data_IF_351933068041
#
_entry.id   IF_351933068041
#
_cell.length_a   1.000
_cell.length_b   1.000
_cell.length_c   1.000
_cell.angle_alpha   90.00
_cell.angle_beta   90.00
_cell.angle_gamma   90.00
#
_symmetry.space_group_name_H-M   'P 1'
#
loop_
_entity.id
_entity.type
_entity.pdbx_description
1 polymer ?
#
# COMPACT_ATOMS: atom_id res chain seq x y z
N UNK A 1 10.60 -23.36 -30.19
CA UNK A 1 11.42 -24.60 -29.45
C UNK A 1 12.87 -24.59 -30.53
N UNK A 2 13.18 -24.09 -31.94
CA UNK A 2 14.31 -24.28 -32.20
C UNK A 2 15.58 -23.98 -32.38
N UNK A 3 15.99 -23.11 -31.33
CA UNK A 3 17.38 -22.56 -31.40
C UNK A 3 18.05 -23.54 -30.04
N UNK A 4 17.30 -23.43 -29.43
CA UNK A 4 17.96 -23.81 -27.76
C UNK A 4 17.89 -25.51 -27.63
N UNK A 5 16.34 -25.78 -27.22
CA UNK A 5 16.03 -26.80 -26.92
C UNK A 5 16.22 -28.08 -28.13
N UNK A 6 16.27 -27.91 -29.10
CA UNK A 6 16.38 -28.40 -30.50
C UNK A 6 17.50 -28.93 -30.54
N UNK A 7 18.81 -27.56 -30.55
CA UNK A 7 20.23 -28.17 -30.33
C UNK A 7 20.83 -29.16 -29.13
N UNK A 8 19.94 -28.71 -28.15
CA UNK A 8 20.43 -29.35 -26.63
C UNK A 8 20.00 -31.01 -26.71
N UNK A 9 19.27 -31.37 -27.74
CA UNK A 9 18.34 -32.54 -28.50
C UNK A 9 19.77 -33.43 -28.95
N UNK A 10 19.95 -32.87 -30.14
CA UNK A 10 20.71 -32.88 -31.00
C UNK A 10 22.23 -33.01 -30.55
N UNK A 11 22.85 -32.16 -29.93
CA UNK A 11 23.83 -32.19 -29.00
C UNK A 11 24.31 -33.56 -27.78
N UNK A 12 22.87 -33.99 -27.32
CA UNK A 12 23.11 -34.93 -26.19
C UNK A 12 23.03 -34.43 -25.07
N UNK A 13 22.43 -32.84 -24.94
CA UNK A 13 22.68 -32.36 -23.29
C UNK A 13 21.37 -33.11 -22.71
N UNK A 14 20.37 -33.14 -23.42
CA UNK A 14 19.13 -33.46 -22.99
C UNK A 14 18.46 -34.57 -23.83
N UNK A 15 17.69 -35.46 -23.15
CA UNK A 15 16.68 -36.34 -24.34
C UNK A 15 15.89 -35.93 -24.43
N UNK A 16 14.73 -36.55 -25.11
CA UNK A 16 13.34 -36.22 -26.01
C UNK A 16 12.45 -36.81 -24.55
N UNK A 17 12.89 -37.49 -23.97
CA UNK A 17 12.22 -38.09 -22.66
C UNK A 17 11.78 -37.31 -21.74
N UNK A 18 13.27 -36.44 -21.18
CA UNK A 18 13.05 -34.89 -20.67
C UNK A 18 12.37 -34.14 -20.85
N UNK A 19 11.77 -33.97 -22.46
CA UNK A 19 11.19 -32.74 -22.59
C UNK A 19 9.47 -33.75 -22.59
N UNK A 20 9.08 -34.96 -22.79
CA UNK A 20 8.28 -35.46 -22.27
C UNK A 20 7.73 -35.87 -20.89
N UNK A 21 8.57 -35.72 -20.29
CA UNK A 21 8.61 -35.55 -18.67
C UNK A 21 8.19 -34.05 -18.01
N UNK A 22 8.61 -33.38 -18.78
CA UNK A 22 7.58 -31.57 -18.41
C UNK A 22 6.63 -31.72 -19.17
N UNK A 23 6.35 -32.10 -20.14
CA UNK A 23 4.74 -32.25 -21.09
C UNK A 23 3.61 -32.99 -19.87
N UNK A 24 4.25 -34.49 -19.50
CA UNK A 24 3.53 -34.97 -18.79
C UNK A 24 3.27 -34.21 -17.59
N UNK A 25 4.01 -33.71 -16.66
CA UNK A 25 3.67 -33.05 -15.71
C UNK A 25 2.85 -31.76 -15.52
N UNK A 26 3.33 -31.01 -17.13
CA UNK A 26 2.21 -29.65 -16.85
C UNK A 26 0.79 -30.85 -17.54
N UNK A 27 0.54 -31.21 -18.60
CA UNK A 27 -0.23 -32.09 -18.89
C UNK A 27 -1.43 -32.54 -17.75
N UNK A 28 -1.03 -33.07 -16.90
CA UNK A 28 -1.25 -34.26 -15.28
C UNK A 28 -2.01 -33.28 -15.08
N UNK A 29 -1.57 -32.07 -14.45
CA UNK A 29 -2.39 -30.90 -13.83
C UNK A 29 -3.13 -30.70 -14.11
N UNK A 30 -3.53 -30.16 -15.90
CA UNK A 30 -4.80 -29.83 -16.07
C UNK A 30 -5.57 -31.00 -16.54
N UNK A 31 -5.14 -31.85 -16.65
CA UNK A 31 -5.82 -33.27 -16.50
C UNK A 31 -6.52 -33.48 -15.24
N UNK A 32 -6.19 -32.99 -14.01
CA UNK A 32 -6.37 -32.92 -12.98
C UNK A 32 -7.37 -31.94 -12.46
N UNK A 33 -7.06 -30.99 -12.64
CA UNK A 33 -8.25 -29.93 -12.58
C UNK A 33 -9.59 -29.96 -13.74
N UNK A 34 -9.53 -30.53 -14.86
CA UNK A 34 -10.73 -30.99 -15.39
C UNK A 34 -10.35 -30.48 -17.01
N UNK A 35 -9.76 -29.81 -16.98
CA UNK A 35 -9.37 -29.29 -18.52
C UNK A 35 -10.19 -29.68 -19.65
N UNK A 36 -10.19 -31.28 -19.40
CA UNK A 36 -10.48 -31.72 -20.62
C UNK A 36 -11.57 -32.53 -20.63
N UNK A 37 -12.52 -32.30 -19.27
CA UNK A 37 -13.76 -33.03 -19.31
C UNK A 37 -14.69 -32.43 -19.70
N UNK A 38 -14.85 -31.98 -20.62
CA UNK A 38 -16.01 -31.32 -21.61
C UNK A 38 -16.19 -29.97 -20.80
N UNK A 39 -17.78 -29.67 -20.48
CA UNK A 39 -18.34 -28.01 -20.75
C UNK A 39 -17.67 -27.34 -19.30
N UNK A 40 -16.55 -26.55 -19.22
CA UNK A 40 -16.02 -26.04 -17.63
C UNK A 40 -17.47 -25.43 -16.49
N UNK A 41 -18.25 -25.04 -17.26
CA UNK A 41 -19.78 -24.88 -16.34
C UNK A 41 -20.16 -26.04 -15.32
N UNK A 42 -19.96 -27.79 -16.49
CA UNK A 42 -20.50 -28.70 -15.23
C UNK A 42 -19.13 -29.70 -14.47
N UNK A 43 -18.17 -28.59 -14.28
CA UNK A 43 -16.41 -29.22 -13.52
C UNK A 43 -16.98 -28.26 -12.14
N UNK A 44 -16.08 -28.89 -11.13
CA UNK A 44 -16.18 -28.50 -9.66
C UNK A 44 -15.72 -26.99 -10.07
N UNK A 45 -16.21 -25.99 -9.49
CA UNK A 45 -16.18 -24.95 -9.15
C UNK A 45 -16.64 -23.76 -10.49
N UNK A 46 -17.03 -24.59 -11.71
CA UNK A 46 -17.63 -24.07 -12.88
C UNK A 46 -19.13 -23.33 -12.65
N UNK A 47 -19.71 -23.67 -11.71
CA UNK A 47 -20.91 -23.15 -10.81
C UNK A 47 -20.96 -21.18 -10.28
N UNK A 48 -19.74 -20.83 -10.11
CA UNK A 48 -19.29 -19.77 -9.53
C UNK A 48 -19.36 -18.84 -10.59
N UNK A 49 -20.76 -17.58 -10.23
CA UNK A 49 -21.10 -16.60 -11.24
C UNK A 49 -20.11 -15.61 -11.41
N UNK A 50 -19.76 -14.50 -11.46
CA UNK A 50 -19.57 -13.44 -12.14
C UNK A 50 -19.92 -12.27 -11.06
N UNK A 51 -20.93 -12.70 -10.42
CA UNK A 51 -21.36 -11.49 -9.50
C UNK A 51 -20.95 -11.99 -8.00
N UNK A 52 -19.80 -13.37 -8.01
CA UNK A 52 -19.08 -13.48 -6.88
C UNK A 52 -17.38 -12.36 -6.91
N UNK A 53 -17.17 -11.92 -8.29
CA UNK A 53 -16.19 -10.67 -8.62
C UNK A 53 -16.63 -9.71 -7.70
N UNK A 54 -15.76 -9.14 -7.15
CA UNK A 54 -16.18 -7.96 -6.18
C UNK A 54 -17.56 -7.68 -5.16
N UNK A 55 -17.93 -9.25 -4.70
CA UNK A 55 -18.82 -9.35 -4.01
C UNK A 55 -18.42 -8.64 -2.40
N UNK A 56 -19.55 -8.19 -1.70
CA UNK A 56 -19.40 -7.29 -0.47
C UNK A 56 -18.37 -8.12 0.19
N UNK A 57 -18.17 -9.25 0.48
CA UNK A 57 -17.83 -10.10 1.19
C UNK A 57 -16.21 -10.37 1.18
N UNK A 58 -15.59 -10.03 -0.36
CA UNK A 58 -14.38 -10.55 -0.79
C UNK A 58 -13.95 -8.66 -0.68
N UNK A 59 -14.67 -8.02 -0.80
CA UNK A 59 -14.24 -6.41 -0.65
C UNK A 59 -14.07 -5.74 1.05
N UNK A 60 -15.09 -6.63 2.48
CA UNK A 60 -15.02 -6.64 3.24
C UNK A 60 -13.64 -7.53 3.62
N UNK A 61 -13.64 -8.38 3.23
CA UNK A 61 -11.93 -9.45 3.67
C UNK A 61 -10.71 -8.76 3.08
N UNK A 62 -10.40 -7.94 2.21
CA UNK A 62 -9.48 -6.81 1.39
C UNK A 62 -9.65 -5.89 2.68
N UNK A 63 -11.07 -5.14 2.94
CA UNK A 63 -10.65 -3.92 4.11
C UNK A 63 -10.22 -4.39 5.87
N UNK A 64 -10.60 -6.18 6.19
CA UNK A 64 -10.14 -6.14 7.46
C UNK A 64 -8.99 -6.63 6.95
N UNK A 65 -8.13 -7.40 5.59
CA UNK A 65 -6.60 -7.53 5.33
C UNK A 65 -5.89 -5.95 5.91
N UNK A 66 -6.03 -5.24 5.39
CA UNK A 66 -5.64 -3.70 5.60
C UNK A 66 -5.52 -3.41 6.50
N UNK A 67 -6.80 -3.46 7.04
CA UNK A 67 -6.89 -3.33 9.10
C UNK A 67 -5.80 -3.56 9.55
N UNK A 68 -5.84 -5.23 9.60
CA UNK A 68 -4.75 -5.94 10.46
C UNK A 68 -3.25 -5.78 10.18
N UNK A 69 -2.89 -5.44 8.95
CA UNK A 69 -1.98 -5.15 8.78
C UNK A 69 -0.99 -3.67 8.89
N UNK A 70 -1.71 -3.03 8.97
CA UNK A 70 -1.18 -1.82 9.40
C UNK A 70 -0.54 -1.31 10.82
N UNK A 71 0.50 -1.25 10.45
CA UNK A 71 1.73 -1.23 11.90
C UNK A 71 1.67 0.09 12.67
N UNK A 72 1.20 0.29 13.80
CA UNK A 72 1.63 1.49 14.69
C UNK A 72 2.82 1.23 15.59
N UNK A 73 3.95 2.47 14.56
CA UNK A 73 5.06 2.59 15.44
C UNK A 73 5.82 3.60 15.82
N UNK A 74 4.44 4.28 16.24
CA UNK A 74 4.54 5.55 17.51
C UNK A 74 3.18 6.42 17.52
N UNK A 75 3.34 6.35 18.62
CA UNK A 75 2.21 7.07 19.46
C UNK A 75 2.26 7.86 20.92
N UNK A 76 2.81 9.23 20.36
CA UNK A 76 2.86 10.15 21.66
C UNK A 76 1.80 10.87 22.16
N UNK A 77 1.27 10.87 23.34
CA UNK A 77 0.38 11.81 24.11
C UNK A 77 -0.71 11.52 23.86
N UNK A 78 -0.80 10.06 23.43
CA UNK A 78 -1.83 9.58 22.74
C UNK A 78 -2.89 10.43 22.00
N UNK A 79 -1.81 10.93 20.85
CA UNK A 79 -1.89 11.44 18.95
C UNK A 79 -3.48 10.68 18.62
N UNK A 80 -3.45 9.06 18.53
CA UNK A 80 -4.41 8.71 18.04
C UNK A 80 -4.68 7.15 19.28
N UNK A 81 -6.74 7.56 18.85
CA UNK A 81 -6.91 7.78 17.86
C UNK A 81 -7.30 9.56 17.71
N UNK A 82 -7.97 9.87 16.92
CA UNK A 82 -8.23 11.27 16.82
C UNK A 82 -9.96 10.91 16.94
N UNK A 83 -11.14 11.95 18.22
CA UNK A 83 -12.17 12.12 18.06
C UNK A 83 -12.67 12.72 16.36
N UNK A 84 -13.37 12.34 15.79
CA UNK A 84 -14.27 13.02 14.94
C UNK A 84 -14.40 14.46 15.18
N UNK A 85 -15.46 14.49 16.46
CA UNK A 85 -15.98 15.61 17.00
C UNK A 85 -15.10 16.62 17.31
N UNK A 86 -14.04 16.68 17.19
CA UNK A 86 -12.58 17.57 17.71
C UNK A 86 -12.41 18.00 16.53
N UNK A 87 -12.35 17.38 15.34
CA UNK A 87 -10.82 17.73 14.49
C UNK A 87 -12.41 18.83 13.50
N UNK A 88 -11.90 20.02 13.46
CA UNK A 88 -12.61 21.29 12.37
C UNK A 88 -12.56 21.25 11.33
N UNK A 89 -10.98 20.95 10.80
CA UNK A 89 -10.51 21.16 10.02
C UNK A 89 -9.11 20.20 10.02
N UNK A 90 -9.14 19.86 8.32
CA UNK A 90 -8.00 18.78 8.34
C UNK A 90 -7.07 19.10 6.87
N UNK A 91 -5.53 18.74 7.01
CA UNK A 91 -4.54 19.19 5.97
C UNK A 91 -4.09 17.35 5.99
N UNK A 92 -4.66 17.17 4.73
CA UNK A 92 -3.83 15.75 4.24
C UNK A 92 -2.58 16.32 3.05
N UNK A 93 -1.71 15.57 3.32
CA UNK A 93 -0.34 16.42 2.44
C UNK A 93 0.74 14.92 2.12
N UNK A 94 0.81 15.19 1.34
CA UNK A 94 2.02 14.16 0.58
C UNK A 94 1.78 13.15 -0.58
N UNK A 95 2.49 12.62 -1.04
CA UNK A 95 2.30 12.01 -2.79
C UNK A 95 1.87 10.56 -2.36
N UNK A 96 1.82 10.43 -1.82
CA UNK A 96 0.70 8.94 -1.40
C UNK A 96 -0.61 8.87 -0.73
N UNK A 97 -0.77 10.58 -0.93
CA UNK A 97 -2.36 10.62 -0.26
C UNK A 97 -3.71 10.43 -1.30
N UNK A 98 -3.25 11.03 -2.52
CA UNK A 98 -4.49 10.48 -3.57
C UNK A 98 -3.26 9.72 -4.59
N UNK A 99 -2.50 8.83 -4.41
CA UNK A 99 -1.97 7.78 -5.56
C UNK A 99 -2.40 6.51 -5.42
N UNK A 100 -3.53 6.30 -6.49
CA UNK A 100 -4.19 4.54 -6.37
C UNK A 100 -3.11 3.65 -6.49
N UNK A 101 -2.07 4.31 -7.78
CA UNK A 101 -1.34 3.09 -7.92
C UNK A 101 0.05 2.79 -6.67
N UNK A 102 0.32 3.70 -6.01
CA UNK A 102 1.18 3.53 -4.89
C UNK A 102 0.03 2.79 -3.48
N UNK A 103 -1.10 2.23 -3.86
CA UNK A 103 -1.96 1.49 -2.46
C UNK A 103 -1.83 -0.02 -2.64
N UNK A 104 -1.52 -0.63 -4.31
CA UNK A 104 -1.75 -1.84 -4.93
C UNK A 104 -0.71 -2.25 -5.36
N UNK A 105 0.66 -1.98 -4.88
CA UNK A 105 1.72 -2.54 -5.36
C UNK A 105 1.66 -2.92 -6.27
N UNK A 106 2.54 -4.18 -7.18
CA UNK A 106 2.71 -4.89 -7.88
C UNK A 106 2.19 -6.20 -8.18
N UNK A 107 2.08 -6.88 -9.63
CA UNK A 107 1.16 -8.01 -9.74
C UNK A 107 -0.71 -7.79 -9.08
N UNK A 108 -0.77 -6.54 -9.79
CA UNK A 108 -2.87 -6.59 -9.09
C UNK A 108 -3.38 -6.34 -10.84
N UNK A 109 -4.65 -6.85 -10.56
CA UNK A 109 -5.24 -6.78 -11.55
C UNK A 109 -6.36 -5.21 -11.63
N UNK A 110 -6.77 -4.53 -12.44
CA UNK A 110 -7.81 -4.14 -12.04
C UNK A 110 -8.98 -3.97 -11.10
N UNK A 111 -8.80 -3.37 -10.19
CA UNK A 111 -9.91 -3.44 -8.96
C UNK A 111 -11.01 -2.92 -8.65
N UNK A 112 -11.51 -3.42 -8.12
CA UNK A 112 -13.12 -3.82 -8.12
C UNK A 112 -13.27 -2.09 -7.82
N UNK A 113 -12.75 -1.33 -6.77
CA UNK A 113 -12.91 0.51 -6.43
C UNK A 113 -11.23 0.51 -5.63
N UNK A 114 -11.09 1.73 -6.18
CA UNK A 114 -9.82 2.25 -4.84
C UNK A 114 -10.24 3.31 -3.73
N UNK A 115 -10.21 3.12 -2.71
CA UNK A 115 -10.73 4.34 -1.70
C UNK A 115 -9.26 4.96 -1.37
N UNK A 116 -8.72 5.73 -1.93
CA UNK A 116 -7.06 6.69 -1.84
C UNK A 116 -7.50 7.42 -0.50
N UNK A 117 -6.81 7.84 0.18
CA UNK A 117 -6.25 8.14 1.94
C UNK A 117 -7.28 9.51 1.59
N UNK A 118 -6.83 10.27 0.94
CA UNK A 118 -7.64 11.52 0.64
C UNK A 118 -9.01 11.22 0.65
N UNK A 119 -9.39 10.21 -0.30
CA UNK A 119 -11.09 10.18 -0.22
C UNK A 119 -11.53 9.61 1.33
N UNK A 120 -10.83 8.93 1.78
CA UNK A 120 -11.71 8.03 2.98
C UNK A 120 -12.02 9.24 4.08
N UNK A 121 -10.53 10.47 4.32
CA UNK A 121 -10.44 11.48 5.44
C UNK A 121 -11.61 12.53 4.58
N UNK A 122 -11.53 13.08 3.71
CA UNK A 122 -12.70 13.38 3.01
C UNK A 122 -14.14 13.42 3.59
N UNK A 123 -14.07 11.84 3.35
CA UNK A 123 -15.71 11.36 3.97
C UNK A 123 -15.60 11.30 5.63
N UNK A 124 -14.58 11.66 6.37
CA UNK A 124 -14.78 11.51 7.52
C UNK A 124 -14.59 12.84 8.16
N UNK A 125 -14.09 14.31 7.51
CA UNK A 125 -13.82 16.17 7.88
C UNK A 125 -14.06 16.47 6.65
N UNK A 126 -15.17 17.47 6.77
CA UNK A 126 -15.66 18.12 5.99
C UNK A 126 -14.64 18.91 5.72
N UNK A 127 -14.21 19.68 6.30
CA UNK A 127 -13.07 20.35 5.67
C UNK A 127 -11.50 19.84 6.10
N UNK A 128 -12.10 18.88 4.57
CA UNK A 128 -10.35 18.39 4.71
C UNK A 128 -9.55 18.76 3.26
N UNK A 129 -8.42 19.63 3.21
CA UNK A 129 -7.82 20.36 2.24
C UNK A 129 -6.63 19.51 1.74
N UNK A 130 -5.89 19.48 0.58
CA UNK A 130 -4.79 18.51 0.06
C UNK A 130 -3.74 18.90 -0.41
N UNK A 131 -2.68 18.98 -0.08
CA UNK A 131 -1.66 19.63 -0.94
C UNK A 131 -0.65 18.44 -1.06
N UNK A 132 -0.32 18.13 -2.49
CA UNK A 132 1.10 16.87 -2.94
C UNK A 132 2.16 17.52 -2.05
N UNK A 133 2.51 18.63 -1.96
CA UNK A 133 4.27 19.22 -1.18
C UNK A 133 5.26 18.78 -1.79
N UNK A 134 5.48 17.37 -2.28
CA UNK A 134 6.66 17.02 -3.51
C UNK A 134 5.85 15.69 -4.26
N UNK A 135 6.51 15.97 -5.52
CA UNK A 135 6.24 13.97 -6.31
C UNK A 135 7.38 13.14 -5.74
N UNK A 136 7.22 11.89 -6.17
CA UNK A 136 7.79 10.78 -6.23
C UNK A 136 8.54 10.45 -7.43
N UNK A 137 9.44 9.82 -7.93
CA UNK A 137 10.91 10.28 -8.00
C UNK A 137 10.57 12.01 -8.47
N UNK A 138 11.22 13.28 -7.98
CA UNK A 138 10.45 14.74 -8.19
C UNK A 138 11.37 15.86 -7.57
N UNK A 139 12.22 16.71 -8.11
CA UNK A 139 12.45 17.86 -7.81
C UNK A 139 11.40 19.02 -7.40
N UNK A 140 10.25 18.65 -8.24
CA UNK A 140 9.37 19.93 -8.27
C UNK A 140 8.80 19.77 -6.99
N UNK A 141 8.57 21.03 -5.85
CA UNK A 141 8.28 21.03 -4.44
C UNK A 141 7.28 22.32 -4.66
N UNK A 142 6.42 22.29 -3.95
CA UNK A 142 5.27 22.80 -3.08
C UNK A 142 5.20 22.89 -1.71
N UNK A 143 6.30 22.56 -1.11
CA UNK A 143 6.70 22.98 0.05
C UNK A 143 6.18 24.28 0.78
N UNK A 144 6.44 25.22 0.37
CA UNK A 144 5.15 26.22 0.93
C UNK A 144 3.89 26.53 1.23
N UNK A 145 3.44 25.84 -0.27
CA UNK A 145 2.13 25.33 0.03
C UNK A 145 1.35 24.51 0.71
N UNK A 146 2.40 23.32 1.28
CA UNK A 146 1.99 22.38 1.96
C UNK A 146 2.22 22.81 3.45
N UNK A 147 3.19 23.76 3.91
CA UNK A 147 3.71 24.70 4.91
C UNK A 147 2.30 25.35 5.60
N UNK A 148 2.21 26.16 4.23
CA UNK A 148 0.76 27.54 3.90
C UNK A 148 -0.58 26.29 4.56
N UNK A 149 -0.50 25.70 4.19
CA UNK A 149 -2.16 24.57 4.88
C UNK A 149 -1.64 24.09 6.11
N UNK A 150 -0.54 24.12 6.50
CA UNK A 150 -0.20 23.16 7.85
C UNK A 150 -0.70 24.03 8.97
N UNK A 151 -0.44 25.30 8.68
CA UNK A 151 -0.59 26.32 9.44
C UNK A 151 -1.96 26.77 9.53
N UNK A 152 -2.98 26.17 8.49
CA UNK A 152 -4.10 27.02 8.46
C UNK A 152 -5.10 25.84 9.35
N UNK A 153 -4.79 24.44 9.25
CA UNK A 153 -5.30 23.46 10.15
C UNK A 153 -5.47 23.31 11.13
N UNK A 154 -6.15 22.25 11.97
CA UNK A 154 -5.94 21.76 12.97
C UNK A 154 -5.19 20.97 13.42
N UNK A 155 -5.56 20.06 12.23
CA UNK A 155 -4.66 18.55 12.30
C UNK A 155 -4.50 18.17 10.68
N UNK A 156 -2.97 17.61 11.24
CA UNK A 156 -2.08 17.13 9.70
C UNK A 156 -1.93 16.06 9.45
N UNK A 157 -2.29 15.18 8.49
CA UNK A 157 -1.91 13.54 8.29
C UNK A 157 -1.25 13.78 6.85
N UNK A 158 0.09 13.41 7.16
CA UNK A 158 1.06 13.24 5.72
C UNK A 158 0.85 11.60 5.24
N UNK A 159 0.87 11.36 4.18
CA UNK A 159 1.23 9.91 3.87
C UNK A 159 2.19 10.27 2.18
N UNK A 160 3.33 9.53 3.18
CA UNK A 160 4.75 9.41 2.55
C UNK A 160 5.33 7.91 2.11
N UNK A 161 6.48 7.59 1.69
CA UNK A 161 6.78 6.45 1.33
C UNK A 161 7.45 6.27 -0.19
N UNK A 162 7.21 4.60 -0.67
CA UNK A 162 7.28 4.55 -1.71
C UNK A 162 6.31 4.67 -3.06
N UNK A 163 7.00 4.09 -4.05
CA UNK A 163 5.82 3.86 -5.55
C UNK A 163 6.89 2.95 -6.20
N UNK A 164 6.16 2.26 -7.25
CA UNK A 164 7.09 1.59 -8.07
C UNK A 164 8.16 1.60 -9.12
N UNK A 165 8.39 3.31 -8.90
CA UNK A 165 9.25 3.99 -9.48
C UNK A 165 10.94 3.57 -8.81
N UNK A 166 10.34 3.04 -7.59
CA UNK A 166 11.82 3.26 -6.42
C UNK A 166 12.11 1.66 -5.95
N UNK A 167 10.39 0.58 -6.28
CA UNK A 167 10.81 -0.21 -5.43
C UNK A 167 9.83 -1.08 -7.09
N UNK A 168 10.34 -2.23 -7.38
CA UNK A 168 10.09 -3.37 -8.37
C UNK A 168 10.43 -4.30 -9.38
N UNK A 169 9.46 -4.98 -9.30
CA UNK A 169 10.74 -6.35 -10.42
C UNK A 169 12.00 -5.51 -11.12
N UNK A 170 12.84 -5.85 -11.29
CA UNK A 170 14.17 -5.71 -12.03
C UNK A 170 14.42 -3.93 -11.69
N UNK A 171 14.00 -3.55 -10.56
CA UNK A 171 14.40 -2.55 -10.09
C UNK A 171 14.57 -2.43 -8.05
N UNK A 172 15.75 -3.03 -8.04
CA UNK A 172 16.57 -2.63 -6.38
C UNK A 172 16.60 -1.53 -6.43
N UNK A 173 16.12 -0.80 -4.80
CA UNK A 173 16.61 0.13 -4.31
C UNK A 173 18.48 0.80 -4.33
N UNK A 174 18.65 1.72 -4.22
CA UNK A 174 20.52 1.82 -3.81
C UNK A 174 20.40 2.39 -2.49
N UNK A 175 19.26 2.42 -1.58
CA UNK A 175 19.59 3.07 -0.45
C UNK A 175 17.88 2.31 0.27
N UNK A 176 17.76 3.28 1.85
CA UNK A 176 16.73 2.86 1.95
C UNK A 176 15.87 4.11 2.86
N UNK A 177 16.79 5.39 1.99
CA UNK A 177 15.48 6.89 2.89
C UNK A 177 14.72 7.16 2.00
N UNK A 178 13.71 7.54 2.76
CA UNK A 178 12.77 8.46 1.83
C UNK A 178 13.08 8.96 0.47
N UNK A 179 12.58 8.90 -0.71
CA UNK A 179 12.85 9.09 -1.42
C UNK A 179 12.58 10.98 -2.12
N UNK A 180 13.65 11.71 -2.83
CA UNK A 180 13.03 12.84 -2.97
C UNK A 180 13.63 13.96 -1.55
N UNK A 181 12.26 14.73 -1.90
CA UNK A 181 12.20 15.94 -0.96
C UNK A 181 11.39 15.56 0.18
N UNK A 182 10.62 14.15 0.89
CA UNK A 182 9.99 13.90 1.37
C UNK A 182 10.49 14.04 3.07
N UNK A 183 11.43 13.90 3.59
CA UNK A 183 12.22 14.11 4.63
C UNK A 183 12.05 15.56 5.33
N UNK A 184 12.41 16.53 4.13
CA UNK A 184 12.54 17.64 3.99
C UNK A 184 10.50 18.52 4.43
N UNK A 185 9.72 17.72 3.64
CA UNK A 185 8.40 18.26 3.54
C UNK A 185 7.81 18.11 4.84
N UNK A 186 8.17 16.62 5.56
CA UNK A 186 8.24 16.39 6.41
C UNK A 186 8.38 17.34 7.69
N UNK A 187 9.37 17.50 8.02
CA UNK A 187 10.24 18.37 9.32
C UNK A 187 9.41 20.05 8.85
N UNK A 188 9.57 20.54 7.44
CA UNK A 188 8.77 21.57 7.36
C UNK A 188 7.47 22.00 7.78
N UNK A 189 6.24 21.12 7.35
CA UNK A 189 5.40 21.33 7.54
C UNK A 189 4.80 20.83 9.39
N UNK A 190 5.84 19.84 9.58
CA UNK A 190 5.87 19.45 11.60
C UNK A 190 6.62 20.54 12.21
N UNK A 191 7.24 21.49 11.32
CA UNK A 191 7.05 23.11 11.92
C UNK A 191 6.61 24.39 11.89
N UNK A 192 5.59 24.25 11.03
CA UNK A 192 4.43 24.76 10.64
C UNK A 192 2.91 24.07 11.28
N UNK A 193 2.84 23.06 11.47
CA UNK A 193 1.39 22.44 11.84
C UNK A 193 0.87 23.17 13.90
N UNK A 194 -0.02 22.94 14.10
CA UNK A 194 -0.76 23.42 15.54
C UNK A 194 -0.24 22.29 16.20
N UNK A 195 -0.15 21.07 15.39
CA UNK A 195 -0.52 20.36 16.88
C UNK A 195 0.99 19.16 15.95
N UNK A 196 1.45 18.11 17.30
CA UNK A 196 1.51 16.87 16.47
C UNK A 196 1.01 16.18 15.11
N UNK A 197 1.80 16.23 14.21
CA UNK A 197 1.49 15.59 13.08
C UNK A 197 1.20 14.14 12.86
N UNK A 198 0.27 13.08 12.09
CA UNK A 198 0.08 11.58 11.73
C UNK A 198 1.17 11.50 10.78
N UNK A 199 1.91 11.06 10.83
CA UNK A 199 2.77 9.85 9.61
C UNK A 199 2.48 9.05 9.08
N UNK A 200 2.16 8.67 7.97
CA UNK A 200 1.91 7.19 7.04
C UNK A 200 2.59 7.24 6.31
N UNK A 201 3.20 5.90 6.67
CA UNK A 201 4.00 5.51 5.43
C UNK A 201 3.20 4.58 4.62
N UNK A 202 4.00 4.52 3.09
CA UNK A 202 3.16 3.47 2.15
C UNK A 202 4.15 2.95 1.50
N UNK A 203 4.64 2.23 1.67
CA UNK A 203 5.85 1.26 0.98
C UNK A 203 5.61 -0.51 1.69
N UNK A 204 6.28 -1.16 0.56
CA UNK A 204 6.47 -2.24 0.46
C UNK A 204 8.00 -2.67 1.71
N UNK A 205 9.04 -1.92 0.76
CA UNK A 205 10.30 -2.38 1.81
C UNK A 205 10.43 -1.68 3.10
N UNK A 206 11.26 -1.28 4.08
CA UNK A 206 12.02 -0.97 4.86
C UNK A 206 12.45 1.18 4.50
N UNK A 207 12.39 1.81 5.68
CA UNK A 207 11.88 3.01 4.95
C UNK A 207 13.28 3.53 6.52
N UNK A 208 14.46 4.21 6.33
CA UNK A 208 15.00 4.90 7.47
C UNK A 208 14.28 6.22 7.74
N UNK A 209 13.42 6.60 9.46
CA UNK A 209 12.81 7.36 9.61
C UNK A 209 13.40 7.82 10.73
N UNK A 210 14.46 7.83 10.99
CA UNK A 210 15.54 7.81 12.48
C UNK A 210 14.90 9.69 12.98
N UNK A 211 14.92 9.89 11.85
CA UNK A 211 14.87 11.47 12.11
C UNK A 211 13.16 12.11 12.30
N UNK A 212 12.33 11.04 12.48
CA UNK A 212 10.88 11.26 12.79
C UNK A 212 10.90 10.30 13.92
N UNK A 213 11.72 9.55 14.91
CA UNK A 213 11.76 8.63 15.74
C UNK A 213 11.18 9.75 16.84
N UNK A 214 12.55 10.54 17.24
CA UNK A 214 12.13 10.83 18.83
C UNK A 214 12.16 12.66 18.41
N UNK A 215 11.43 13.37 17.27
CA UNK A 215 10.66 14.73 16.88
C UNK A 215 9.31 14.87 17.61
N UNK A 216 9.05 15.28 18.99
CA UNK A 216 7.85 15.39 19.27
C UNK A 216 6.56 16.44 18.76
N UNK A 217 7.21 17.07 17.06
CA UNK A 217 6.44 17.29 16.34
C UNK A 217 5.54 16.49 15.53
N UNK A 218 5.94 15.09 15.70
CA UNK A 218 5.76 14.09 15.19
C UNK A 218 4.91 12.93 16.22
N UNK A 219 3.62 13.29 16.32
CA UNK A 219 2.86 12.83 17.30
C UNK A 219 2.49 11.25 16.86
N UNK A 220 2.44 10.55 15.76
CA UNK A 220 2.33 9.10 15.57
C UNK A 220 2.67 8.55 14.02
N UNK A 221 3.15 7.79 14.22
CA UNK A 221 3.74 6.99 12.88
C UNK A 221 2.66 5.75 12.70
N UNK A 222 2.52 5.50 11.34
CA UNK A 222 1.96 4.44 10.72
C UNK A 222 2.39 4.05 9.94
N UNK A 223 2.99 2.55 9.71
CA UNK A 223 3.13 2.20 8.70
C UNK A 223 2.11 0.59 8.04
N UNK A 224 1.45 1.55 6.49
CA UNK A 224 0.57 0.54 6.06
C UNK A 224 1.03 0.00 5.02
N UNK A 225 2.17 0.05 4.67
CA UNK A 225 2.36 -1.53 3.89
C UNK A 225 1.68 -1.07 2.02
N UNK A 226 1.31 -2.14 1.44
CA UNK A 226 0.84 -1.72 0.41
C UNK A 226 -1.29 -2.16 0.52
N UNK A 227 -2.22 -1.25 1.15
CA UNK A 227 -2.91 -1.62 1.82
C UNK A 227 -4.46 -2.01 0.75
N UNK A 228 -3.99 -2.02 -0.92
CA UNK A 228 -4.73 -2.74 -1.61
C UNK A 228 -5.90 -1.41 -2.12
N UNK A 229 -7.04 -2.14 -2.06
CA UNK A 229 -8.17 -1.47 -2.84
C UNK A 229 -8.84 -0.40 -2.02
N UNK A 230 -9.14 -1.03 -0.46
CA UNK A 230 -9.70 -0.64 0.78
C UNK A 230 -8.77 0.31 1.50
N UNK A 231 -7.38 0.54 1.14
CA UNK A 231 -6.41 0.80 1.81
C UNK A 231 -6.46 2.12 2.50
N UNK A 232 -7.29 3.30 1.73
CA UNK A 232 -7.76 4.29 2.51
C UNK A 232 -8.84 4.21 3.81
N UNK A 233 -9.75 3.47 3.53
CA UNK A 233 -11.24 3.32 4.49
C UNK A 233 -10.31 2.14 5.80
N UNK A 234 -9.27 1.98 5.18
CA UNK A 234 -8.42 0.93 6.34
C UNK A 234 -7.44 1.80 7.47
N UNK A 235 -6.92 3.11 7.23
CA UNK A 235 -6.01 3.70 7.27
C UNK A 235 -7.08 4.89 8.13
N UNK A 236 -7.97 5.08 7.28
CA UNK A 236 -8.90 6.29 8.15
C UNK A 236 -9.76 5.99 9.52
N UNK A 237 -9.97 4.21 9.66
CA UNK A 237 -10.56 3.57 10.52
C UNK A 237 -9.30 3.75 11.59
N UNK A 238 -8.83 3.34 11.14
CA UNK A 238 -7.41 3.54 12.53
C UNK A 238 -6.80 4.65 12.92
N UNK A 239 -7.23 5.97 11.75
CA UNK A 239 -6.73 7.11 12.29
C UNK A 239 -8.12 7.33 13.65
N UNK A 240 -9.19 7.26 12.96
CA UNK A 240 -10.26 7.64 14.13
C UNK A 240 -10.85 6.96 15.19
N UNK A 241 -10.60 5.88 15.29
CA UNK A 241 -10.56 4.16 16.48
C UNK A 241 -11.68 3.89 16.28
N UNK A 242 -11.95 3.54 14.69
CA UNK A 242 -13.17 2.46 14.66
C UNK A 242 -12.06 1.29 14.54
N UNK A 243 -10.93 0.97 14.60
CA UNK A 243 -10.26 -0.21 13.96
C UNK A 243 -8.47 0.38 14.61
N UNK A 244 -8.69 -0.97 15.88
CA UNK A 244 -7.32 -0.85 16.47
C UNK A 244 -5.85 -1.56 15.74
N UNK A 245 -4.90 -0.93 15.39
CA UNK A 245 -3.99 -1.21 14.48
C UNK A 245 -3.21 -2.68 15.68
N UNK A 246 -2.83 -3.68 14.42
CA UNK A 246 -1.67 -5.15 15.16
C UNK A 246 -2.59 -5.84 16.36
N UNK A 247 -4.16 -6.00 16.42
CA UNK A 247 -4.81 -7.61 16.67
C UNK A 247 -4.00 -9.01 15.85
N UNK A 248 -3.14 -8.40 15.03
CA UNK A 248 -2.27 -9.60 14.63
C UNK A 248 -0.32 -9.51 14.62
N UNK A 249 0.05 -9.00 15.86
CA UNK A 249 1.49 -8.83 16.17
C UNK A 249 2.14 -10.22 16.08
N UNK A 250 2.71 -10.55 14.79
CA UNK A 250 3.71 -11.10 15.16
C UNK A 250 5.01 -10.80 15.01
N UNK A 251 5.81 -10.96 16.00
CA UNK A 251 7.47 -10.26 16.82
C UNK A 251 8.22 -10.23 15.92
N UNK A 252 8.00 -9.53 14.66
CA UNK A 252 9.15 -9.09 13.70
C UNK A 252 9.84 -7.99 13.76
N UNK A 253 9.02 -7.25 14.88
CA UNK A 253 10.06 -5.74 15.00
C UNK A 253 9.60 -4.86 16.33
N UNK A 254 10.15 -5.71 16.89
CA UNK A 254 10.94 -5.35 18.03
C UNK A 254 12.47 -5.70 18.20
N UNK A 255 13.13 -4.66 17.77
CA UNK A 255 14.58 -4.84 17.97
C UNK A 255 15.05 -3.45 18.10
#
# INVERSE_FOLDING_TARGET
MNQHVGAAIKNGNISESDIDRALFNAFSLRMKLGLFNGDPQKLPSGDIPPSQICSTEHKNLALQAAQDGIVLLKNIGNTLPLTRSNVTSLGVIGPNANAPPSLLGNYNGPPCEVITPLDALQRSVNDTRFAIGCNVPGNVTNIPEAVQLASSVDYVIMFMGLDQDQEREDLDRTDLVLPGMQQTLISKVAEAAKKPIILVLISGGPLDITFAKDDPRIGAILWAGFPGEAGGSAISSIIFGDHNPGETSHDFFTM
#
